data_IF_717829977700
#
_entry.id   IF_717829977700
#
_cell.length_a   1.000
_cell.length_b   1.000
_cell.length_c   1.000
_cell.angle_alpha   90.00
_cell.angle_beta   90.00
_cell.angle_gamma   90.00
#
_symmetry.space_group_name_H-M   'P 1'
#
loop_
_entity.id
_entity.type
_entity.pdbx_description
1 polymer ?
#
# COMPACT_ATOMS: atom_id res chain seq x y z
N UNK A 1 -9.68 -43.89 22.41
CA UNK A 1 -8.90 -42.22 22.52
C UNK A 1 -9.51 -41.36 20.70
N UNK A 2 -10.16 -40.47 20.33
CA UNK A 2 -10.14 -40.29 19.13
C UNK A 2 -9.97 -38.77 19.64
N UNK A 3 -8.84 -38.50 18.74
CA UNK A 3 -8.88 -37.39 18.89
C UNK A 3 -9.39 -36.25 17.63
N UNK A 4 -10.68 -35.31 18.07
CA UNK A 4 -10.88 -34.73 17.08
C UNK A 4 -10.17 -33.19 16.45
N UNK A 5 -10.14 -32.95 15.36
CA UNK A 5 -9.53 -31.68 14.71
C UNK A 5 -10.48 -30.98 14.36
N UNK A 6 -10.64 -29.80 14.90
CA UNK A 6 -11.57 -29.07 14.32
C UNK A 6 -11.40 -27.80 13.44
N UNK A 7 -12.52 -27.88 12.27
CA UNK A 7 -12.41 -27.43 10.88
C UNK A 7 -13.43 -26.37 11.50
N UNK A 8 -11.90 -24.96 10.87
CA UNK A 8 -12.54 -23.68 11.12
C UNK A 8 -12.68 -22.52 9.82
N UNK A 9 -14.60 -23.76 9.19
CA UNK A 9 -15.04 -22.98 7.92
C UNK A 9 -16.10 -22.37 8.16
N UNK A 10 -16.88 -22.50 9.43
CA UNK A 10 -17.99 -22.09 9.70
C UNK A 10 -18.27 -20.62 10.17
N UNK A 11 -17.45 -19.99 9.81
CA UNK A 11 -17.98 -18.13 10.12
C UNK A 11 -18.18 -17.51 8.92
N UNK A 12 -18.57 -18.48 8.03
CA UNK A 12 -18.95 -17.68 6.67
C UNK A 12 -20.35 -18.13 6.35
N UNK A 13 -21.65 -18.53 7.06
CA UNK A 13 -22.63 -18.76 6.90
C UNK A 13 -23.66 -17.96 7.08
N UNK A 14 -23.29 -16.34 7.50
CA UNK A 14 -24.32 -15.19 8.23
C UNK A 14 -24.23 -13.74 7.35
N UNK A 15 -23.87 -14.01 6.33
CA UNK A 15 -23.82 -12.67 4.69
C UNK A 15 -24.05 -13.21 3.40
N UNK A 16 -25.00 -13.47 3.17
CA UNK A 16 -25.82 -13.67 1.73
C UNK A 16 -25.01 -13.36 0.95
N UNK A 17 -24.77 -13.46 -0.40
CA UNK A 17 -23.99 -12.77 -1.41
C UNK A 17 -24.33 -11.11 -1.46
N UNK A 18 -25.47 -11.38 -1.59
CA UNK A 18 -26.64 -10.04 -1.98
C UNK A 18 -26.27 -8.68 -1.01
N UNK A 19 -26.01 -9.76 0.27
CA UNK A 19 -25.79 -8.37 1.31
C UNK A 19 -24.19 -7.81 1.48
N UNK A 20 -23.46 -8.85 1.02
CA UNK A 20 -22.46 -8.42 0.78
C UNK A 20 -22.18 -7.46 -0.23
N UNK A 21 -22.46 -7.50 -1.26
CA UNK A 21 -22.72 -6.14 -2.17
C UNK A 21 -23.40 -5.01 -1.84
N UNK A 22 -24.43 -5.18 -1.40
CA UNK A 22 -25.17 -4.18 -0.70
C UNK A 22 -24.37 -3.39 0.16
N UNK A 23 -23.52 -3.97 1.58
CA UNK A 23 -22.52 -3.31 2.00
C UNK A 23 -21.59 -2.32 0.94
N UNK A 24 -21.04 -3.17 0.30
CA UNK A 24 -19.96 -2.82 -0.49
C UNK A 24 -20.41 -1.31 -1.51
N UNK A 25 -21.42 -1.48 -2.02
CA UNK A 25 -22.10 -0.27 -2.96
C UNK A 25 -22.80 0.63 -1.67
N UNK A 26 -22.60 0.60 -0.36
CA UNK A 26 -23.70 1.44 0.45
C UNK A 26 -22.41 1.90 1.17
N UNK A 27 -21.12 0.98 1.03
CA UNK A 27 -19.48 1.63 1.66
C UNK A 27 -18.91 3.00 0.63
N UNK A 28 -19.33 2.37 -1.09
CA UNK A 28 -18.79 3.32 -1.97
C UNK A 28 -19.35 4.64 -1.60
N UNK A 29 -20.95 4.70 -1.48
CA UNK A 29 -21.61 5.60 -1.20
C UNK A 29 -21.49 6.59 -0.24
N UNK A 30 -21.01 5.96 1.35
CA UNK A 30 -20.30 6.65 2.77
C UNK A 30 -18.88 7.67 2.11
N UNK A 31 -18.25 6.71 1.38
CA UNK A 31 -16.83 7.27 0.97
C UNK A 31 -16.80 8.43 -0.35
N UNK A 32 -17.85 8.62 -1.05
CA UNK A 32 -18.12 9.62 -1.63
C UNK A 32 -18.70 10.50 -1.37
N UNK A 33 -19.53 10.42 -0.55
CA UNK A 33 -20.11 11.35 0.17
C UNK A 33 -19.29 12.28 1.13
N UNK A 34 -18.54 11.73 2.17
CA UNK A 34 -17.64 11.93 3.11
C UNK A 34 -16.13 12.82 2.18
N UNK A 35 -15.72 12.49 1.09
CA UNK A 35 -15.34 13.09 -0.23
C UNK A 35 -15.86 14.18 -0.20
N UNK A 36 -16.84 14.35 -0.86
CA UNK A 36 -17.71 15.97 -1.10
C UNK A 36 -18.01 16.63 0.12
N UNK A 37 -18.39 16.33 1.22
CA UNK A 37 -18.48 17.33 2.35
C UNK A 37 -16.78 17.30 2.71
N UNK A 38 -15.78 16.93 2.70
CA UNK A 38 -14.77 17.75 2.86
C UNK A 38 -14.02 18.40 1.87
N UNK A 39 -14.65 18.22 0.68
CA UNK A 39 -14.37 19.52 -0.42
C UNK A 39 -14.74 20.58 -0.30
N UNK A 40 -16.29 20.59 -0.13
CA UNK A 40 -17.16 21.31 0.83
C UNK A 40 -16.25 22.42 1.20
N UNK A 41 -16.13 21.97 2.29
CA UNK A 41 -15.70 22.33 4.05
C UNK A 41 -14.42 22.83 3.98
N UNK A 42 -13.36 22.36 3.00
CA UNK A 42 -12.03 22.48 2.77
C UNK A 42 -11.76 23.85 2.78
N UNK A 43 -12.87 24.91 1.92
CA UNK A 43 -12.83 26.62 1.92
C UNK A 43 -12.76 27.07 2.75
N UNK A 44 -13.61 26.96 3.91
CA UNK A 44 -14.16 27.80 5.24
C UNK A 44 -13.30 27.82 6.24
N UNK A 45 -12.04 26.94 6.39
CA UNK A 45 -11.41 26.87 7.35
C UNK A 45 -9.99 27.73 6.70
N UNK A 46 -9.72 28.59 5.93
CA UNK A 46 -8.19 29.34 5.31
C UNK A 46 -8.63 30.56 6.02
N UNK A 47 -9.41 31.11 6.33
CA UNK A 47 -10.21 32.26 6.59
C UNK A 47 -9.60 32.94 8.53
N UNK A 48 -9.31 31.61 9.38
CA UNK A 48 -9.55 32.05 10.61
C UNK A 48 -7.98 31.99 11.06
N UNK A 49 -6.74 31.78 10.33
CA UNK A 49 -5.73 31.54 10.55
C UNK A 49 -4.22 32.88 10.34
N UNK A 50 -5.05 34.29 10.55
CA UNK A 50 -4.45 35.48 10.58
C UNK A 50 -4.48 36.44 11.31
N UNK A 51 -4.99 36.30 12.60
CA UNK A 51 -5.18 37.04 13.86
C UNK A 51 -5.03 36.47 15.28
N UNK A 52 -3.85 36.07 15.26
CA UNK A 52 -3.48 36.13 16.60
C UNK A 52 -1.98 35.21 17.26
N UNK A 53 -1.25 36.40 17.51
CA UNK A 53 0.15 36.30 17.87
C UNK A 53 0.22 38.12 18.24
N UNK A 54 -0.08 37.81 19.52
CA UNK A 54 0.71 37.48 20.95
C UNK A 54 1.72 38.67 21.34
N UNK A 55 2.35 39.60 22.43
CA UNK A 55 1.77 39.40 23.82
C UNK A 55 2.85 40.46 24.34
N UNK A 56 2.04 41.14 25.19
CA UNK A 56 2.63 41.55 26.70
C UNK A 56 4.20 41.78 27.06
N UNK A 57 4.48 43.06 26.94
CA UNK A 57 5.75 43.34 27.96
C UNK A 57 5.57 43.39 29.29
N UNK A 58 6.13 43.23 30.41
CA UNK A 58 5.76 42.90 31.81
C UNK A 58 7.12 43.88 32.13
N UNK A 59 6.34 44.52 33.64
CA UNK A 59 8.05 44.97 34.50
C UNK A 59 7.07 44.46 36.10
N UNK A 60 7.58 43.82 36.49
CA UNK A 60 7.72 43.53 38.07
C UNK A 60 8.10 44.93 38.45
N UNK A 61 7.34 44.89 39.68
CA UNK A 61 7.79 46.09 40.99
C UNK A 61 8.34 45.27 42.27
N UNK A 62 9.70 44.98 42.51
CA UNK A 62 10.32 44.48 43.70
C UNK A 62 9.63 45.13 45.16
N UNK A 63 9.90 43.65 46.08
CA UNK A 63 9.66 43.82 47.34
C UNK A 63 10.62 43.59 48.28
N UNK A 64 11.22 44.62 48.88
CA UNK A 64 12.11 44.48 49.75
C UNK A 64 11.27 44.74 51.28
N UNK A 65 11.59 43.48 52.13
CA UNK A 65 10.96 43.90 53.21
C UNK A 65 11.94 44.60 54.29
N UNK A 66 11.23 44.61 55.05
CA UNK A 66 12.19 45.47 56.31
C UNK A 66 11.19 45.56 57.65
N UNK A 67 11.45 45.08 58.81
CA UNK A 67 11.47 44.18 59.99
C UNK A 67 10.29 44.81 60.89
N UNK A 68 9.71 44.00 61.90
CA UNK A 68 8.78 44.30 62.36
C UNK A 68 9.38 44.92 64.07
N UNK A 69 8.49 46.17 64.23
CA UNK A 69 8.77 46.91 65.99
C UNK A 69 7.50 46.14 66.90
N UNK A 70 7.68 46.64 67.86
CA UNK A 70 6.82 44.99 68.63
C UNK A 70 5.66 46.54 69.06
N UNK A 71 3.80 45.98 69.22
CA UNK A 71 2.70 46.61 69.94
C UNK A 71 3.09 47.75 71.05
N UNK A 72 2.75 48.87 71.11
CA UNK A 72 2.60 49.63 72.30
C UNK A 72 0.81 49.94 72.05
N UNK A 73 0.35 49.38 73.25
CA UNK A 73 -1.14 49.64 73.16
C UNK A 73 -1.75 50.46 73.96
N UNK A 74 -1.79 51.89 73.38
CA UNK A 74 -3.15 52.64 74.07
C UNK A 74 -2.67 54.33 73.07
N UNK A 75 -3.74 53.75 71.69
CA UNK A 75 -4.06 54.87 71.38
C UNK A 75 -5.41 54.69 70.81
N UNK A 76 -6.37 55.64 70.74
CA UNK A 76 -7.67 55.71 70.38
C UNK A 76 -8.28 55.48 69.13
N UNK A 77 -9.45 54.75 68.64
CA UNK A 77 -9.97 54.94 67.42
C UNK A 77 -9.96 55.91 66.09
N UNK A 78 -9.17 55.99 65.11
CA UNK A 78 -9.23 57.20 64.02
C UNK A 78 -10.84 57.02 63.57
N UNK A 79 -11.94 57.97 63.59
CA UNK A 79 -12.77 58.32 62.87
C UNK A 79 -12.58 58.19 61.65
N UNK A 80 -13.34 57.55 61.15
CA UNK A 80 -13.78 57.64 59.76
C UNK A 80 -14.13 58.67 59.39
N UNK A 81 -13.21 59.35 58.07
CA UNK A 81 -13.34 60.90 57.79
C UNK A 81 -14.82 60.66 57.22
N UNK A 82 -15.55 61.86 57.29
CA UNK A 82 -16.69 61.77 56.63
C UNK A 82 -16.85 61.85 55.02
N UNK A 83 -17.41 60.94 54.29
CA UNK A 83 -17.78 60.69 53.24
C UNK A 83 -17.84 61.91 52.43
N UNK A 84 -17.33 63.04 51.76
CA UNK A 84 -17.92 64.39 50.94
C UNK A 84 -18.99 63.90 50.34
N UNK A 85 -19.88 64.50 50.16
CA UNK A 85 -20.85 64.34 49.23
C UNK A 85 -20.46 64.74 48.04
N UNK A 86 -20.84 63.98 46.74
CA UNK A 86 -20.18 63.84 45.20
C UNK A 86 -20.58 65.45 44.94
N UNK A 87 -19.21 65.86 44.25
CA UNK A 87 -18.82 67.16 44.15
C UNK A 87 -19.36 67.10 42.33
N UNK A 88 -20.79 68.15 42.43
CA UNK A 88 -21.21 67.81 41.19
C UNK A 88 -20.21 68.20 40.11
N UNK A 89 -20.49 67.85 38.66
CA UNK A 89 -19.13 68.08 37.52
C UNK A 89 -19.32 70.04 37.80
N UNK A 90 -17.87 70.30 37.60
CA UNK A 90 -17.87 71.76 37.99
C UNK A 90 -17.83 72.54 36.30
N UNK A 91 -18.36 73.86 36.27
CA UNK A 91 -18.95 74.52 35.23
C UNK A 91 -17.95 74.34 34.14
N UNK A 92 -16.43 73.81 34.19
CA UNK A 92 -15.67 73.70 33.22
C UNK A 92 -15.89 72.25 32.15
N UNK A 93 -16.43 71.27 33.17
CA UNK A 93 -16.27 70.02 32.79
C UNK A 93 -17.98 70.15 32.29
N UNK A 94 -18.53 70.69 32.29
CA UNK A 94 -19.77 70.84 31.47
C UNK A 94 -20.04 71.44 29.90
N UNK A 95 -19.29 72.91 30.11
CA UNK A 95 -18.73 73.23 28.95
C UNK A 95 -17.87 72.26 28.06
N UNK A 96 -16.86 71.68 28.49
CA UNK A 96 -16.65 70.07 27.59
C UNK A 96 -17.62 69.47 26.93
N UNK A 97 -18.29 68.82 28.18
CA UNK A 97 -19.24 67.99 27.59
C UNK A 97 -20.04 68.73 26.37
N UNK A 98 -20.67 69.92 26.85
CA UNK A 98 -21.44 70.29 25.71
C UNK A 98 -20.79 70.80 24.30
N UNK A 99 -19.37 71.32 24.57
CA UNK A 99 -18.62 71.67 23.34
C UNK A 99 -18.57 70.38 22.59
N UNK A 100 -18.11 69.11 22.64
CA UNK A 100 -17.83 67.84 22.41
C UNK A 100 -19.78 67.49 21.44
N UNK A 101 -20.51 67.33 22.27
CA UNK A 101 -22.23 67.34 22.09
C UNK A 101 -22.04 68.35 20.54
N UNK A 102 -22.05 69.40 20.50
CA UNK A 102 -22.28 70.32 19.23
C UNK A 102 -21.24 69.84 18.07
N UNK A 103 -19.77 69.22 18.76
CA UNK A 103 -18.90 68.72 17.62
C UNK A 103 -19.50 68.07 17.04
N UNK A 104 -19.96 66.80 18.23
CA UNK A 104 -20.81 65.55 17.42
C UNK A 104 -22.27 66.35 16.61
N UNK A 105 -22.83 67.11 17.06
CA UNK A 105 -23.87 67.84 15.98
C UNK A 105 -23.65 68.29 14.79
N UNK A 106 -22.66 68.88 14.98
CA UNK A 106 -22.11 69.44 13.04
C UNK A 106 -21.51 68.03 12.53
N UNK A 107 -20.94 67.21 13.11
CA UNK A 107 -19.99 66.30 12.25
C UNK A 107 -21.58 65.67 11.40
N UNK A 108 -22.53 65.05 12.49
CA UNK A 108 -23.43 64.25 11.86
C UNK A 108 -24.48 65.09 11.05
N UNK A 109 -24.17 66.31 10.65
CA UNK A 109 -25.39 67.54 10.29
C UNK A 109 -24.44 67.50 8.53
N UNK A 110 -23.13 67.48 8.86
CA UNK A 110 -22.26 67.20 7.55
C UNK A 110 -22.03 66.18 7.18
N UNK A 111 -22.49 65.20 7.84
CA UNK A 111 -22.20 63.43 7.33
C UNK A 111 -23.62 63.75 6.83
N UNK A 112 -24.69 63.89 7.09
CA UNK A 112 -26.03 63.70 6.40
C UNK A 112 -26.29 64.64 4.91
N UNK A 113 -25.50 65.86 5.19
CA UNK A 113 -25.29 66.77 3.39
C UNK A 113 -24.40 65.82 2.71
N UNK A 114 -23.69 65.23 2.97
CA UNK A 114 -23.20 64.35 2.30
C UNK A 114 -23.81 63.20 1.72
N UNK A 115 -24.31 62.84 2.91
CA UNK A 115 -25.61 61.39 2.02
C UNK A 115 -26.10 62.20 1.26
N UNK A 116 -26.96 63.30 1.73
CA UNK A 116 -27.87 63.83 0.30
C UNK A 116 -27.07 64.16 -1.14
N UNK A 117 -26.08 64.67 -0.94
CA UNK A 117 -25.45 65.11 -2.12
C UNK A 117 -25.08 63.13 -2.61
N UNK A 118 -24.95 62.08 -2.16
CA UNK A 118 -24.17 60.60 -2.77
C UNK A 118 -25.71 60.22 -3.09
N UNK A 119 -26.74 60.77 -2.83
CA UNK A 119 -28.23 60.35 -3.41
C UNK A 119 -28.46 61.02 -4.49
N UNK A 120 -27.62 62.37 -4.69
CA UNK A 120 -27.77 62.19 -5.82
C UNK A 120 -27.34 62.23 -6.84
N UNK A 121 -25.98 62.24 -6.61
CA UNK A 121 -25.19 61.22 -7.71
C UNK A 121 -25.77 60.11 -8.03
N UNK A 122 -25.50 59.25 -7.14
CA UNK A 122 -26.92 58.00 -6.94
C UNK A 122 -28.21 58.28 -7.90
N UNK A 123 -28.93 59.07 -7.91
CA UNK A 123 -29.90 59.57 -8.72
C UNK A 123 -29.89 60.04 -10.31
N UNK A 124 -28.53 60.58 -10.57
CA UNK A 124 -28.03 60.93 -11.55
C UNK A 124 -27.56 60.08 -12.48
N UNK A 125 -26.90 59.12 -11.68
CA UNK A 125 -26.05 57.91 -12.58
C UNK A 125 -27.19 56.70 -12.77
N UNK A 126 -28.03 56.66 -12.57
CA UNK A 126 -29.29 55.39 -12.02
C UNK A 126 -30.12 56.32 -13.67
N UNK A 127 -30.13 57.26 -14.10
CA UNK A 127 -31.23 58.09 -14.82
C UNK A 127 -30.26 58.28 -16.33
N UNK A 128 -28.86 58.30 -16.45
CA UNK A 128 -27.87 57.93 -16.96
C UNK A 128 -28.26 56.56 -17.66
N UNK A 129 -27.89 55.78 -16.89
CA UNK A 129 -28.23 54.06 -16.69
C UNK A 129 -29.13 53.78 -17.50
N UNK A 130 -29.94 54.08 -16.85
CA UNK A 130 -31.33 54.05 -18.27
C UNK A 130 -32.21 54.36 -19.06
N UNK A 131 -31.35 55.76 -19.39
CA UNK A 131 -31.57 56.60 -20.56
C UNK A 131 -30.48 55.89 -21.68
N UNK A 132 -29.29 55.67 -21.76
CA UNK A 132 -27.94 55.36 -22.23
C UNK A 132 -28.61 54.15 -23.24
N UNK A 133 -29.22 53.57 -22.74
CA UNK A 133 -29.36 51.52 -23.64
C UNK A 133 -30.13 52.51 -24.82
N UNK A 134 -30.90 53.76 -24.77
CA UNK A 134 -31.88 53.45 -26.31
C UNK A 134 -31.66 55.10 -26.50
N UNK A 135 -31.07 55.54 -26.40
CA UNK A 135 -30.72 57.15 -26.31
C UNK A 135 -29.39 56.99 -27.66
N UNK A 136 -29.42 58.22 -28.43
CA UNK A 136 -28.33 58.39 -29.76
C UNK A 136 -26.45 58.50 -29.40
N UNK A 137 -26.55 58.50 -27.67
CA UNK A 137 -25.12 58.01 -27.03
C UNK A 137 -25.06 56.87 -27.04
N UNK A 138 -25.97 56.14 -26.41
CA UNK A 138 -25.78 54.27 -26.81
C UNK A 138 -25.82 54.23 -27.39
N UNK A 139 -26.06 54.58 -29.03
CA UNK A 139 -25.91 54.19 -30.47
C UNK A 139 -24.81 54.41 -30.60
N UNK A 140 -24.30 55.48 -30.40
CA UNK A 140 -22.32 55.40 -30.23
C UNK A 140 -21.74 54.49 -29.81
N UNK A 141 -22.14 54.56 -28.55
CA UNK A 141 -21.29 53.32 -27.35
C UNK A 141 -21.32 51.76 -28.62
N UNK A 142 -22.25 51.34 -28.78
CA UNK A 142 -22.75 50.07 -29.48
C UNK A 142 -22.25 50.13 -30.57
N UNK A 143 -21.38 51.12 -31.59
CA UNK A 143 -20.78 51.24 -32.53
C UNK A 143 -19.22 50.35 -32.47
N UNK A 144 -18.79 50.27 -31.33
CA UNK A 144 -17.19 50.04 -30.80
C UNK A 144 -17.38 48.83 -29.82
N UNK A 145 -16.93 47.62 -29.90
CA UNK A 145 -16.79 46.74 -29.02
C UNK A 145 -16.19 46.77 -27.29
N UNK A 146 -15.02 47.93 -28.03
CA UNK A 146 -14.36 48.49 -26.45
C UNK A 146 -15.36 49.25 -25.56
N UNK A 147 -16.04 50.26 -26.63
CA UNK A 147 -16.84 50.88 -25.54
C UNK A 147 -18.00 50.27 -24.60
N UNK A 148 -18.89 49.37 -25.38
CA UNK A 148 -19.57 48.21 -24.75
C UNK A 148 -18.89 47.80 -23.48
N UNK A 149 -17.61 47.32 -23.94
CA UNK A 149 -17.04 46.64 -22.57
C UNK A 149 -16.52 47.97 -21.39
N UNK A 150 -16.33 48.56 -21.61
CA UNK A 150 -16.17 50.00 -20.94
C UNK A 150 -17.57 49.92 -20.34
N UNK A 151 -18.71 50.17 -20.68
CA UNK A 151 -19.90 50.04 -20.49
C UNK A 151 -20.65 49.03 -19.44
N UNK A 152 -20.24 47.96 -19.46
CA UNK A 152 -20.48 46.96 -19.35
C UNK A 152 -19.95 46.18 -17.89
N UNK A 153 -18.87 46.95 -18.02
CA UNK A 153 -17.61 46.82 -16.66
C UNK A 153 -18.29 47.88 -15.55
N UNK A 154 -18.77 49.32 -16.73
CA UNK A 154 -19.16 50.26 -15.40
C UNK A 154 -20.74 49.48 -14.49
N UNK A 155 -21.75 48.66 -15.60
CA UNK A 155 -22.88 48.24 -15.34
C UNK A 155 -23.01 47.16 -14.23
N UNK A 156 -21.69 46.69 -14.26
CA UNK A 156 -21.65 44.88 -13.44
C UNK A 156 -20.86 45.43 -12.09
N UNK A 157 -20.26 46.44 -12.11
CA UNK A 157 -19.64 46.88 -10.93
C UNK A 157 -20.66 46.59 -9.51
N UNK A 158 -20.36 45.92 -8.29
CA UNK A 158 -21.15 45.76 -7.33
C UNK A 158 -22.01 47.21 -6.58
N UNK A 159 -23.19 47.25 -5.89
CA UNK A 159 -23.23 48.83 -5.71
C UNK A 159 -23.91 48.54 -4.34
N UNK A 160 -23.95 49.19 -3.16
CA UNK A 160 -24.64 49.41 -1.99
C UNK A 160 -26.23 49.44 -2.60
N UNK A 161 -27.01 48.55 -2.27
CA UNK A 161 -28.19 48.39 -2.20
C UNK A 161 -29.38 49.34 -1.70
N UNK A 162 -30.63 49.81 -1.97
CA UNK A 162 -31.14 50.95 -1.77
C UNK A 162 -31.44 51.15 -0.12
N UNK A 163 -32.07 49.86 0.57
CA UNK A 163 -31.89 49.41 2.03
C UNK A 163 -30.94 49.77 2.72
N UNK A 164 -29.36 49.91 2.24
CA UNK A 164 -28.23 50.23 2.77
C UNK A 164 -28.12 51.43 3.10
N UNK A 165 -28.59 52.29 2.42
CA UNK A 165 -28.65 54.05 1.84
C UNK A 165 -29.41 55.06 2.71
N UNK A 166 -30.78 53.80 3.42
CA UNK A 166 -31.73 54.27 3.83
C UNK A 166 -31.58 54.06 5.49
N UNK A 167 -30.74 52.34 5.90
CA UNK A 167 -30.19 52.50 6.67
C UNK A 167 -28.93 54.13 7.39
N UNK A 168 -28.50 53.90 6.31
CA UNK A 168 -27.33 55.11 7.30
C UNK A 168 -28.31 56.32 7.13
N UNK A 169 -29.33 56.78 6.28
CA UNK A 169 -30.12 58.03 6.93
C UNK A 169 -30.64 57.68 8.31
N UNK A 170 -31.43 56.62 7.91
CA UNK A 170 -31.95 56.28 9.63
C UNK A 170 -31.30 56.47 10.87
N UNK A 171 -30.06 56.12 10.37
CA UNK A 171 -28.76 56.28 11.91
C UNK A 171 -28.33 57.38 12.18
N UNK A 172 -28.13 57.96 10.89
CA UNK A 172 -27.66 59.53 10.81
C UNK A 172 -28.98 60.52 11.57
N UNK A 173 -29.93 60.05 11.33
CA UNK A 173 -31.23 61.47 11.72
C UNK A 173 -31.38 60.77 13.37
N UNK A 174 -31.47 59.07 13.92
CA UNK A 174 -31.12 59.14 14.71
C UNK A 174 -30.19 60.18 16.11
N UNK A 175 -28.89 59.82 15.13
CA UNK A 175 -28.14 60.56 16.02
C UNK A 175 -28.26 62.11 16.25
N UNK A 176 -28.79 62.65 15.25
CA UNK A 176 -29.19 64.21 15.04
C UNK A 176 -30.03 64.16 16.06
N UNK A 177 -31.46 63.32 16.04
CA UNK A 177 -32.52 63.27 17.57
C UNK A 177 -32.00 62.90 18.45
N UNK A 178 -30.53 62.18 18.88
CA UNK A 178 -30.06 62.06 20.58
C UNK A 178 -29.40 63.24 20.66
N UNK A 179 -28.94 64.13 19.94
CA UNK A 179 -27.54 65.08 19.89
C UNK A 179 -28.89 66.30 20.63
N UNK A 180 -29.63 66.35 19.61
CA UNK A 180 -31.26 67.29 20.20
C UNK A 180 -31.68 67.45 21.31
N UNK A 181 -31.86 65.86 21.86
CA UNK A 181 -32.61 65.68 23.18
C UNK A 181 -31.34 65.88 23.87
N UNK A 182 -30.07 65.93 23.70
CA UNK A 182 -28.95 65.95 24.62
C UNK A 182 -28.88 67.62 25.60
N UNK A 183 -29.00 68.04 24.16
CA UNK A 183 -28.75 69.49 24.30
C UNK A 183 -29.47 70.27 24.60
N UNK A 184 -30.96 69.46 24.78
CA UNK A 184 -32.33 70.36 24.98
C UNK A 184 -32.21 69.96 26.65
N UNK A 185 -31.37 68.91 27.23
CA UNK A 185 -31.52 68.70 28.91
C UNK A 185 -30.45 69.78 29.28
N UNK A 186 -31.15 70.83 30.44
CA UNK A 186 -29.90 71.65 31.07
C UNK A 186 -28.97 70.94 32.47
N UNK A 187 -29.83 69.48 32.72
CA UNK A 187 -29.18 68.97 33.77
C UNK A 187 -27.99 67.63 33.41
N UNK A 188 -28.45 67.68 31.96
CA UNK A 188 -27.17 66.33 31.61
C UNK A 188 -25.69 66.98 31.04
N UNK A 189 -24.86 66.52 31.69
CA UNK A 189 -23.41 66.62 32.10
C UNK A 189 -22.18 65.36 30.88
N UNK A 190 -22.79 64.39 30.67
CA UNK A 190 -21.86 63.03 30.41
C UNK A 190 -21.64 64.08 28.33
N UNK A 191 -20.60 63.57 28.66
CA UNK A 191 -20.12 63.55 26.73
C UNK A 191 -20.93 62.88 26.08
N UNK A 192 -20.53 62.53 24.48
CA UNK A 192 -21.13 61.39 23.64
C UNK A 192 -20.15 60.37 24.25
N UNK A 193 -20.95 58.87 23.92
CA UNK A 193 -20.05 57.98 24.20
C UNK A 193 -19.50 57.72 23.75
N UNK A 194 -17.94 57.04 23.10
CA UNK A 194 -16.84 57.11 22.81
C UNK A 194 -17.84 55.98 21.69
N UNK A 195 -18.65 55.03 21.88
CA UNK A 195 -18.89 53.81 20.67
C UNK A 195 -19.86 54.87 20.07
N UNK A 196 -20.27 55.84 20.28
CA UNK A 196 -21.24 56.83 19.40
C UNK A 196 -20.42 57.62 18.33
N UNK A 197 -19.61 57.88 19.20
CA UNK A 197 -18.80 58.62 18.15
C UNK A 197 -17.97 58.09 17.13
N UNK A 198 -17.40 56.60 17.44
CA UNK A 198 -17.08 55.51 16.70
C UNK A 198 -18.24 55.12 15.60
N UNK A 199 -19.31 55.20 15.99
CA UNK A 199 -20.40 54.83 15.09
C UNK A 199 -20.46 56.02 13.93
N UNK A 200 -20.42 56.96 14.43
CA UNK A 200 -20.49 58.67 13.81
C UNK A 200 -19.18 58.23 12.64
N UNK A 201 -18.06 58.10 13.34
CA UNK A 201 -17.06 57.99 12.38
C UNK A 201 -17.15 56.84 10.91
N UNK A 202 -17.44 55.86 11.55
CA UNK A 202 -17.66 54.89 10.36
C UNK A 202 -18.59 55.33 9.68
N UNK A 203 -20.02 55.63 9.49
CA UNK A 203 -21.01 56.13 8.91
C UNK A 203 -20.76 57.13 7.64
N UNK A 204 -19.27 57.95 8.46
CA UNK A 204 -18.93 59.24 7.48
C UNK A 204 -18.20 58.76 6.48
N UNK A 205 -17.08 57.50 7.01
CA UNK A 205 -16.28 56.82 6.07
C UNK A 205 -17.15 55.91 4.93
N UNK A 206 -18.36 55.32 5.50
CA UNK A 206 -19.15 54.37 4.56
C UNK A 206 -20.10 55.41 3.25
N UNK A 207 -20.37 57.01 4.01
CA UNK A 207 -20.98 58.14 3.30
C UNK A 207 -19.77 58.61 2.32
N UNK A 208 -18.37 58.91 2.46
CA UNK A 208 -17.58 59.64 1.96
C UNK A 208 -17.38 57.85 0.67
N UNK A 209 -17.02 57.09 1.20
CA UNK A 209 -16.27 55.76 0.21
C UNK A 209 -17.91 55.79 -1.02
N UNK A 210 -19.26 56.33 -0.82
CA UNK A 210 -20.54 55.54 -1.49
C UNK A 210 -20.03 56.57 -2.49
N UNK A 211 -20.24 58.52 -1.95
CA UNK A 211 -20.01 59.65 -3.03
C UNK A 211 -19.18 59.41 -3.59
N UNK A 212 -17.69 59.48 -3.32
CA UNK A 212 -16.81 58.58 -3.88
C UNK A 212 -16.93 57.87 -5.40
N UNK A 213 -16.94 56.78 -5.10
CA UNK A 213 -17.11 55.56 -5.67
C UNK A 213 -18.56 56.16 -6.73
N UNK A 214 -19.45 56.46 -6.40
CA UNK A 214 -20.68 56.86 -7.38
C UNK A 214 -20.61 58.44 -8.42
N UNK A 215 -19.59 59.60 -7.81
CA UNK A 215 -19.19 59.95 -9.05
C UNK A 215 -18.42 59.80 -9.47
N UNK A 216 -17.33 58.78 -9.37
CA UNK A 216 -16.37 58.34 -10.12
C UNK A 216 -16.97 57.59 -11.26
N UNK A 217 -17.88 56.58 -10.96
CA UNK A 217 -18.66 55.95 -11.74
C UNK A 217 -19.73 57.09 -13.16
N UNK A 218 -19.93 58.11 -12.24
CA UNK A 218 -20.57 58.92 -13.12
C UNK A 218 -19.82 59.79 -14.32
N UNK A 219 -18.56 59.95 -13.43
CA UNK A 219 -17.70 60.72 -14.34
C UNK A 219 -17.49 60.21 -15.18
N UNK A 220 -16.58 58.55 -15.00
CA UNK A 220 -15.98 57.68 -16.18
C UNK A 220 -17.37 57.17 -17.35
N UNK A 221 -18.90 57.35 -17.24
CA UNK A 221 -19.95 56.92 -18.27
C UNK A 221 -20.17 58.12 -18.70
N UNK A 222 -19.85 59.35 -18.71
CA UNK A 222 -20.08 60.27 -19.08
C UNK A 222 -18.92 60.90 -19.83
N UNK A 223 -17.73 60.77 -19.36
CA UNK A 223 -16.27 60.15 -20.02
C UNK A 223 -16.41 59.31 -21.42
N UNK A 224 -17.37 58.16 -21.21
CA UNK A 224 -17.84 57.56 -22.03
C UNK A 224 -18.59 58.34 -23.18
N UNK A 225 -19.54 58.80 -22.68
CA UNK A 225 -20.29 59.30 -23.86
C UNK A 225 -19.41 60.58 -24.72
N UNK A 226 -18.58 60.89 -23.79
CA UNK A 226 -17.85 62.07 -24.39
C UNK A 226 -17.07 61.71 -25.31
N UNK A 227 -16.19 60.79 -25.13
CA UNK A 227 -15.07 59.53 -26.04
C UNK A 227 -16.08 59.56 -27.58
N UNK A 228 -17.26 58.81 -27.52
CA UNK A 228 -17.95 58.12 -28.31
C UNK A 228 -18.48 59.20 -29.05
N UNK A 229 -18.20 60.89 -28.68
CA UNK A 229 -19.59 62.09 -29.54
C UNK A 229 -19.30 61.95 -30.65
N UNK A 230 -17.64 61.97 -31.28
CA UNK A 230 -17.37 62.03 -32.83
C UNK A 230 -17.37 60.87 -33.20
N UNK A 231 -17.81 59.49 -33.13
CA UNK A 231 -18.12 58.38 -33.89
C UNK A 231 -19.17 57.79 -33.79
N UNK A 232 -19.93 57.79 -35.58
CA UNK A 232 -20.88 57.69 -36.03
C UNK A 232 -22.16 56.77 -35.61
N UNK A 233 -23.08 57.14 -35.09
CA UNK A 233 -24.46 56.65 -34.55
C UNK A 233 -24.78 55.35 -35.46
N UNK A 234 -24.50 54.42 -34.40
CA UNK A 234 -24.83 52.77 -35.10
C UNK A 234 -26.23 52.56 -35.37
N UNK A 235 -26.39 51.40 -36.07
CA UNK A 235 -28.13 51.25 -36.42
C UNK A 235 -28.54 50.46 -35.03
N UNK A 236 -27.73 49.94 -34.38
CA UNK A 236 -27.86 48.39 -33.32
C UNK A 236 -27.89 49.45 -31.95
N UNK A 237 -28.98 49.35 -30.95
CA UNK A 237 -28.82 49.56 -29.99
C UNK A 237 -28.21 49.37 -29.23
N UNK A 238 -27.68 50.07 -28.02
CA UNK A 238 -26.54 49.31 -26.83
C UNK A 238 -26.82 48.11 -26.37
N UNK A 239 -28.22 48.12 -26.23
CA UNK A 239 -28.91 46.87 -25.50
C UNK A 239 -28.94 45.73 -26.27
N UNK A 240 -29.15 45.81 -27.29
CA UNK A 240 -28.97 44.87 -28.60
C UNK A 240 -26.94 44.24 -28.64
N UNK A 241 -26.36 45.35 -29.01
CA UNK A 241 -24.89 45.11 -28.90
C UNK A 241 -24.19 44.59 -27.42
N UNK A 242 -25.25 44.75 -26.17
CA UNK A 242 -24.54 43.82 -25.15
C UNK A 242 -25.20 42.57 -25.22
N UNK A 243 -26.48 42.33 -25.89
CA UNK A 243 -27.00 40.89 -26.12
C UNK A 243 -25.91 40.46 -27.10
N UNK A 244 -25.90 40.66 -28.36
CA UNK A 244 -24.82 40.10 -29.05
C UNK A 244 -23.52 39.52 -28.55
N UNK A 245 -23.12 40.78 -27.94
CA UNK A 245 -21.35 40.48 -27.26
C UNK A 245 -21.86 39.54 -26.40
N UNK A 246 -22.94 39.20 -25.23
CA UNK A 246 -23.30 38.27 -24.44
C UNK A 246 -23.34 36.63 -25.01
N UNK A 247 -23.87 36.71 -26.44
CA UNK A 247 -23.94 35.80 -27.09
C UNK A 247 -22.65 34.72 -27.32
N UNK A 248 -21.94 36.21 -28.22
CA UNK A 248 -20.75 35.74 -28.51
C UNK A 248 -19.45 35.15 -27.10
N UNK A 249 -19.75 35.51 -26.30
CA UNK A 249 -18.71 34.87 -24.57
C UNK A 249 -19.81 33.75 -24.52
N UNK A 250 -20.90 33.50 -24.17
CA UNK A 250 -21.41 32.00 -24.28
C UNK A 250 -20.81 30.89 -25.27
N UNK A 251 -20.70 31.60 -26.59
CA UNK A 251 -20.46 30.78 -27.95
C UNK A 251 -19.26 30.59 -27.45
N UNK A 252 -18.28 31.37 -27.39
CA UNK A 252 -16.71 30.94 -26.69
C UNK A 252 -16.82 29.84 -25.96
N UNK A 253 -17.11 30.27 -24.83
CA UNK A 253 -17.44 29.16 -23.90
C UNK A 253 -17.63 28.18 -24.12
N UNK A 254 -18.91 27.42 -25.11
CA UNK A 254 -19.83 26.56 -25.58
C UNK A 254 -18.32 25.80 -26.35
N UNK A 255 -18.04 26.66 -27.43
CA UNK A 255 -16.58 26.05 -28.29
C UNK A 255 -15.84 25.66 -27.25
N UNK A 256 -15.24 26.73 -26.45
CA UNK A 256 -13.66 26.15 -25.17
C UNK A 256 -14.44 24.35 -24.47
N UNK A 257 -16.07 24.57 -24.21
CA UNK A 257 -16.25 23.57 -23.31
C UNK A 257 -16.17 21.84 -24.65
N UNK A 258 -16.39 22.15 -25.73
CA UNK A 258 -16.85 21.23 -26.71
C UNK A 258 -14.99 20.33 -26.93
N UNK A 259 -14.37 21.44 -27.58
CA UNK A 259 -12.60 21.04 -27.29
C UNK A 259 -12.46 20.25 -26.36
N UNK A 260 -12.78 21.02 -25.07
CA UNK A 260 -12.24 20.00 -24.07
C UNK A 260 -12.82 18.58 -23.94
N UNK A 261 -13.93 19.13 -24.24
CA UNK A 261 -14.65 17.54 -24.11
C UNK A 261 -13.81 16.62 -25.25
N UNK A 262 -13.77 16.92 -26.42
CA UNK A 262 -12.70 16.45 -27.65
C UNK A 262 -11.52 15.97 -27.09
N UNK A 263 -10.93 16.75 -26.56
CA UNK A 263 -9.23 16.01 -26.06
C UNK A 263 -9.40 15.09 -25.34
N UNK A 264 -10.29 15.36 -23.63
CA UNK A 264 -10.53 14.32 -22.53
C UNK A 264 -10.94 13.06 -23.27
N UNK A 265 -11.77 12.79 -24.13
CA UNK A 265 -12.11 11.74 -25.25
C UNK A 265 -11.31 10.92 -25.67
N UNK A 266 -10.75 12.07 -26.43
CA UNK A 266 -9.33 11.22 -27.13
C UNK A 266 -7.95 10.59 -25.83
N UNK A 267 -7.61 11.21 -25.19
CA UNK A 267 -7.28 11.30 -23.83
C UNK A 267 -7.58 9.62 -23.38
N UNK A 268 -8.81 9.52 -22.94
CA UNK A 268 -9.74 8.53 -22.31
C UNK A 268 -9.33 7.31 -23.37
N UNK A 269 -9.91 7.37 -25.01
CA UNK A 269 -9.20 6.52 -25.80
C UNK A 269 -8.01 6.13 -26.03
N UNK A 270 -7.17 6.80 -25.99
CA UNK A 270 -5.63 6.34 -25.87
C UNK A 270 -5.51 5.68 -24.53
N UNK A 271 -5.62 5.99 -23.56
CA UNK A 271 -5.52 5.45 -22.47
C UNK A 271 -6.30 3.85 -22.35
N UNK A 272 -7.40 3.55 -22.79
CA UNK A 272 -8.28 2.53 -23.07
C UNK A 272 -6.76 2.09 -24.33
N UNK A 273 -7.08 2.12 -25.43
CA UNK A 273 -6.17 1.13 -26.26
C UNK A 273 -4.35 1.24 -25.42
N UNK A 274 -3.69 1.70 -24.76
CA UNK A 274 -2.85 1.81 -23.97
C UNK A 274 -2.72 0.15 -22.73
N UNK A 275 -4.47 0.27 -22.17
CA UNK A 275 -4.70 -0.95 -21.08
C UNK A 275 -4.87 -2.34 -21.89
N UNK A 276 -5.67 -2.09 -22.72
CA UNK A 276 -5.78 -3.29 -24.09
C UNK A 276 -4.29 -3.66 -24.49
N UNK A 277 -3.64 -2.91 -25.03
CA UNK A 277 -2.04 -3.48 -25.61
C UNK A 277 -1.64 -3.90 -24.50
N UNK A 278 -1.34 -3.72 -23.16
CA UNK A 278 -0.63 -4.01 -21.99
C UNK A 278 -1.13 -5.67 -21.76
N UNK A 279 -3.13 -5.37 -21.51
CA UNK A 279 -3.61 -6.14 -21.17
C UNK A 279 -3.26 -8.15 -22.20
N UNK A 280 -3.05 -7.18 -23.86
CA UNK A 280 -2.57 -8.84 -24.82
C UNK A 280 -1.22 -8.59 -24.74
N UNK A 281 0.00 -7.81 -24.32
CA UNK A 281 0.67 -8.46 -23.98
C UNK A 281 1.12 -9.47 -22.58
N UNK A 282 0.56 -8.88 -21.54
CA UNK A 282 0.64 -9.79 -20.13
C UNK A 282 0.16 -10.85 -20.24
N UNK A 283 -0.95 -10.98 -21.30
CA UNK A 283 -1.84 -12.08 -21.88
C UNK A 283 -0.56 -13.30 -22.91
N UNK A 284 -0.64 -12.29 -23.58
CA UNK A 284 1.19 -13.63 -24.50
C UNK A 284 2.09 -13.79 -23.46
N UNK A 285 2.42 -13.03 -22.63
CA UNK A 285 3.88 -13.13 -21.66
C UNK A 285 3.46 -14.52 -20.94
N UNK A 286 2.36 -14.59 -20.24
CA UNK A 286 1.27 -15.85 -19.39
C UNK A 286 0.92 -17.09 -20.32
N UNK A 287 0.82 -16.40 -21.90
CA UNK A 287 1.05 -18.11 -22.25
C UNK A 287 2.04 -18.57 -22.81
N UNK A 288 3.24 -17.53 -23.18
CA UNK A 288 4.41 -18.38 -23.36
C UNK A 288 4.94 -18.75 -22.39
N UNK A 289 4.46 -18.46 -20.85
CA UNK A 289 5.32 -19.03 -19.62
C UNK A 289 4.84 -20.48 -19.37
N UNK A 290 3.43 -20.54 -19.71
CA UNK A 290 2.63 -21.56 -19.88
C UNK A 290 3.22 -22.65 -20.93
N UNK A 291 3.16 -22.19 -22.04
CA UNK A 291 4.17 -23.22 -23.06
C UNK A 291 5.42 -24.09 -22.43
N UNK A 292 6.32 -22.69 -21.45
CA UNK A 292 7.08 -22.84 -21.32
C UNK A 292 7.46 -24.23 -20.32
N UNK A 293 6.62 -24.33 -19.57
CA UNK A 293 6.23 -24.57 -18.01
C UNK A 293 6.30 -25.84 -18.77
N UNK A 294 4.81 -26.41 -19.82
CA UNK A 294 4.60 -27.44 -20.14
C UNK A 294 5.76 -28.14 -20.54
N UNK A 295 6.56 -27.11 -21.50
CA UNK A 295 7.68 -27.73 -22.31
C UNK A 295 8.71 -28.77 -21.31
N UNK A 296 8.90 -27.63 -20.02
CA UNK A 296 10.10 -28.46 -19.31
C UNK A 296 9.28 -29.72 -18.24
N UNK A 297 8.08 -30.14 -18.14
CA UNK A 297 7.69 -30.86 -17.32
C UNK A 297 7.46 -32.38 -18.64
N UNK A 298 7.17 -32.04 -19.05
CA UNK A 298 7.21 -32.77 -20.69
C UNK A 298 8.35 -33.16 -20.59
N UNK A 299 9.67 -32.36 -20.99
CA UNK A 299 10.92 -33.09 -21.24
C UNK A 299 11.17 -33.74 -20.14
N UNK A 300 11.20 -33.56 -18.25
CA UNK A 300 11.23 -34.01 -17.41
C UNK A 300 10.86 -35.85 -17.38
N UNK A 301 9.65 -35.53 -17.70
CA UNK A 301 8.68 -36.82 -17.96
C UNK A 301 9.67 -37.91 -18.77
N UNK A 302 9.88 -37.63 -20.07
CA UNK A 302 10.20 -38.14 -21.19
C UNK A 302 11.51 -38.69 -20.55
N UNK A 303 12.39 -37.56 -19.51
CA UNK A 303 13.89 -38.35 -19.03
C UNK A 303 13.95 -39.16 -18.59
N UNK A 304 12.89 -39.10 -17.17
CA UNK A 304 12.08 -39.88 -16.22
C UNK A 304 12.11 -41.36 -16.77
N UNK A 305 11.34 -41.82 -17.85
CA UNK A 305 10.81 -42.41 -18.72
C UNK A 305 11.92 -43.14 -19.23
N UNK A 306 12.88 -42.61 -19.97
CA UNK A 306 14.13 -43.66 -20.82
C UNK A 306 14.66 -43.69 -19.31
N UNK A 307 15.18 -43.17 -18.49
CA UNK A 307 16.07 -43.84 -17.63
C UNK A 307 15.54 -44.94 -16.54
N UNK A 308 14.20 -44.63 -16.73
CA UNK A 308 13.91 -46.02 -16.20
C UNK A 308 13.83 -47.49 -16.98
N UNK A 309 13.55 -47.13 -18.05
CA UNK A 309 13.47 -47.93 -19.49
C UNK A 309 14.84 -48.61 -20.03
N UNK A 310 15.89 -48.01 -19.25
CA UNK A 310 17.18 -48.29 -19.69
C UNK A 310 17.52 -49.14 -18.30
N UNK A 311 17.34 -48.81 -17.05
CA UNK A 311 17.79 -49.67 -15.68
C UNK A 311 17.23 -50.82 -15.92
N UNK A 312 15.99 -50.99 -16.33
CA UNK A 312 15.21 -52.15 -15.95
C UNK A 312 16.03 -53.73 -17.13
N UNK A 313 16.11 -52.88 -18.51
CA UNK A 313 17.14 -53.43 -19.70
C UNK A 313 18.89 -53.72 -18.60
N UNK A 314 18.88 -52.77 -18.00
CA UNK A 314 20.57 -53.27 -17.44
C UNK A 314 20.02 -54.15 -16.23
N UNK A 315 19.00 -54.16 -15.89
CA UNK A 315 18.69 -55.16 -14.81
C UNK A 315 18.24 -56.66 -15.09
N UNK A 316 17.86 -56.81 -16.71
CA UNK A 316 17.18 -57.43 -17.01
C UNK A 316 18.75 -58.69 -17.46
N UNK A 317 19.65 -57.67 -17.88
CA UNK A 317 21.14 -58.23 -18.56
C UNK A 317 21.98 -58.43 -17.53
N UNK A 318 21.97 -58.27 -16.24
CA UNK A 318 22.43 -59.03 -15.36
C UNK A 318 21.82 -60.03 -14.56
N UNK A 319 20.82 -60.67 -14.62
CA UNK A 319 20.09 -61.48 -14.40
C UNK A 319 20.49 -62.52 -15.43
N UNK A 320 20.18 -62.47 -16.54
CA UNK A 320 20.75 -63.13 -17.89
C UNK A 320 22.19 -63.86 -17.86
N UNK A 321 23.24 -63.03 -17.43
CA UNK A 321 24.86 -63.31 -17.06
C UNK A 321 24.52 -64.78 -16.15
N UNK A 322 24.11 -63.99 -15.08
CA UNK A 322 23.96 -65.06 -13.39
C UNK A 322 23.12 -65.99 -13.93
N UNK A 323 22.54 -66.18 -14.28
CA UNK A 323 21.84 -67.55 -14.98
C UNK A 323 22.67 -68.77 -15.67
N UNK A 324 22.88 -67.73 -17.16
CA UNK A 324 24.36 -68.61 -17.71
C UNK A 324 25.15 -69.26 -17.04
N UNK A 325 26.35 -68.40 -16.07
CA UNK A 325 26.75 -68.69 -15.50
C UNK A 325 26.78 -70.02 -14.14
N UNK A 326 25.73 -69.70 -13.30
CA UNK A 326 25.04 -70.80 -12.99
C UNK A 326 24.92 -71.72 -13.48
N UNK A 327 24.02 -71.77 -14.58
CA UNK A 327 23.74 -73.15 -15.60
C UNK A 327 25.44 -74.01 -16.25
N UNK A 328 26.37 -72.73 -16.38
CA UNK A 328 27.43 -73.12 -17.30
C UNK A 328 28.33 -74.21 -16.23
N UNK A 329 28.32 -73.38 -14.61
CA UNK A 329 28.99 -73.92 -13.37
C UNK A 329 28.04 -75.85 -12.80
N UNK A 330 26.58 -75.64 -12.95
CA UNK A 330 26.11 -76.78 -12.68
C UNK A 330 26.44 -78.24 -14.03
N UNK A 331 26.72 -77.61 -15.22
CA UNK A 331 26.76 -78.48 -15.86
C UNK A 331 28.09 -79.06 -15.75
N UNK A 332 29.10 -78.31 -15.35
CA UNK A 332 30.65 -78.94 -14.86
C UNK A 332 30.66 -79.51 -13.65
N UNK A 333 29.83 -79.44 -13.03
CA UNK A 333 29.41 -79.96 -11.71
C UNK A 333 28.78 -81.58 -11.72
N UNK A 334 27.83 -81.20 -12.60
CA UNK A 334 27.01 -82.78 -13.56
C UNK A 334 28.05 -83.79 -14.12
N UNK A 335 29.04 -83.38 -14.90
CA UNK A 335 30.04 -84.13 -15.26
C UNK A 335 30.48 -85.03 -14.64
N UNK A 336 30.44 -86.50 -15.08
CA UNK A 336 30.81 -87.55 -14.49
C UNK A 336 32.36 -87.14 -14.45
N UNK A 337 33.21 -87.28 -15.04
CA UNK A 337 34.58 -87.37 -15.02
C UNK A 337 35.14 -86.08 -14.13
N UNK A 338 34.58 -85.16 -14.42
CA UNK A 338 34.63 -83.82 -12.69
C UNK A 338 34.61 -84.72 -11.36
N UNK A 339 33.51 -85.25 -11.34
CA UNK A 339 33.00 -85.96 -10.02
C UNK A 339 33.96 -87.25 -9.56
N UNK A 340 34.47 -87.34 -10.80
CA UNK A 340 35.46 -88.79 -10.42
C UNK A 340 36.94 -88.09 -9.67
N UNK A 341 37.57 -86.87 -10.28
CA UNK A 341 38.81 -86.91 -9.90
C UNK A 341 38.49 -86.16 -8.49
N UNK A 342 37.26 -86.07 -7.72
CA UNK A 342 36.65 -85.47 -6.24
C UNK A 342 35.94 -86.47 -5.28
N UNK A 343 35.95 -87.49 -6.07
CA UNK A 343 35.59 -88.90 -5.55
C UNK A 343 36.18 -89.33 -3.91
N UNK A 344 37.07 -88.84 -3.64
CA UNK A 344 37.54 -88.63 -2.46
C UNK A 344 36.55 -87.48 -1.35
N UNK A 345 35.84 -86.81 -1.70
CA UNK A 345 35.25 -85.85 -1.39
C UNK A 345 33.68 -86.73 -1.27
N UNK A 346 33.22 -86.49 -2.61
CA UNK A 346 32.06 -87.00 -2.99
C UNK A 346 31.25 -87.79 -3.35
N UNK A 347 31.82 -89.20 -2.77
CA UNK A 347 31.31 -91.14 -2.21
C UNK A 347 31.15 -90.66 -1.06
N UNK A 348 30.33 -91.06 -0.88
CA UNK A 348 29.61 -91.90 0.87
C UNK A 348 30.72 -92.49 1.30
N UNK A 349 31.81 -92.13 2.78
CA UNK A 349 32.63 -92.94 3.77
C UNK A 349 32.18 -93.10 5.06
N UNK A 350 33.37 -93.82 5.69
CA UNK A 350 33.27 -94.29 6.81
C UNK A 350 33.67 -92.73 7.78
N UNK A 351 35.25 -92.45 6.92
CA UNK A 351 36.22 -91.50 7.37
C UNK A 351 35.16 -89.83 7.13
N UNK A 352 35.30 -88.90 8.43
CA UNK A 352 34.76 -87.82 8.53
C UNK A 352 36.13 -86.60 8.64
N UNK A 353 35.90 -85.57 7.93
CA UNK A 353 37.44 -84.72 8.07
C UNK A 353 36.61 -83.58 9.63
N UNK A 354 36.05 -84.11 9.80
CA UNK A 354 36.00 -83.54 11.77
C UNK A 354 36.89 -82.91 12.39
N UNK A 355 38.53 -82.99 12.31
CA UNK A 355 39.45 -82.27 12.83
C UNK A 355 40.17 -81.70 12.15
N UNK A 356 41.42 -81.00 12.41
CA UNK A 356 42.20 -80.61 11.49
C UNK A 356 43.22 -81.61 10.81
N UNK A 357 43.91 -81.28 9.59
CA UNK A 357 44.66 -82.24 9.03
C UNK A 357 46.20 -82.39 10.28
N UNK A 358 45.68 -84.06 10.45
CA UNK A 358 47.29 -84.26 10.92
C UNK A 358 46.50 -84.98 12.56
N UNK A 359 45.60 -84.45 12.61
CA UNK A 359 44.90 -85.55 13.88
C UNK A 359 43.99 -86.87 14.30
N UNK A 360 43.38 -87.19 14.92
CA UNK A 360 42.82 -88.83 14.39
C UNK A 360 41.28 -88.63 14.11
N UNK A 361 41.47 -89.17 12.80
CA UNK A 361 40.37 -89.01 12.14
C UNK A 361 38.62 -89.95 12.38
N UNK A 362 37.98 -89.08 12.59
CA UNK A 362 36.28 -89.52 12.94
C UNK A 362 35.74 -90.54 12.16
N UNK A 363 35.49 -91.76 12.79
CA UNK A 363 34.74 -92.63 11.76
C UNK A 363 33.62 -92.90 12.31
N UNK A 364 32.51 -92.55 11.14
CA UNK A 364 30.91 -92.77 11.40
C UNK A 364 30.58 -93.96 11.42
N UNK A 365 30.05 -94.29 11.93
CA UNK A 365 29.26 -95.98 12.49
C UNK A 365 28.49 -96.10 11.07
N UNK A 366 28.25 -95.00 9.90
CA UNK A 366 27.58 -95.39 8.48
C UNK A 366 28.39 -94.50 7.64
N UNK A 367 28.24 -94.87 6.34
CA UNK A 367 28.96 -94.03 5.61
C UNK A 367 28.12 -92.47 5.07
N UNK A 368 28.53 -91.18 5.27
CA UNK A 368 28.24 -90.37 5.31
C UNK A 368 28.89 -89.37 4.00
N UNK A 369 28.19 -88.36 3.44
CA UNK A 369 28.89 -87.50 2.28
C UNK A 369 29.97 -86.83 3.41
N UNK A 370 31.05 -86.29 3.10
CA UNK A 370 31.33 -85.10 3.74
C UNK A 370 31.32 -83.86 3.90
N UNK A 371 30.93 -83.10 4.97
CA UNK A 371 30.83 -81.92 4.98
C UNK A 371 31.43 -81.07 4.50
N UNK A 372 30.86 -80.00 3.30
CA UNK A 372 31.91 -79.12 2.92
C UNK A 372 32.21 -77.86 3.86
N UNK A 373 31.42 -77.53 5.04
CA UNK A 373 31.74 -76.78 5.90
C UNK A 373 32.93 -77.08 6.88
N UNK A 374 32.95 -78.59 7.47
CA UNK A 374 33.86 -79.57 7.69
C UNK A 374 35.59 -79.36 7.16
N UNK A 375 35.27 -79.10 5.56
CA UNK A 375 36.40 -79.25 4.64
C UNK A 375 37.16 -77.89 5.02
N UNK A 376 36.05 -76.95 4.35
CA UNK A 376 36.73 -75.46 5.51
C UNK A 376 36.99 -75.44 6.45
N UNK A 377 36.09 -75.44 7.45
CA UNK A 377 36.38 -74.99 8.60
C UNK A 377 37.29 -75.34 9.68
N UNK A 378 37.85 -76.98 9.08
CA UNK A 378 38.79 -77.35 9.48
C UNK A 378 40.19 -77.55 9.12
N UNK A 379 40.32 -76.26 7.86
CA UNK A 379 41.23 -76.44 7.27
C UNK A 379 42.03 -77.49 5.93
N UNK A 380 41.38 -78.22 5.56
CA UNK A 380 41.52 -78.90 4.37
C UNK A 380 41.37 -78.68 3.04
N UNK A 381 40.63 -77.90 3.40
CA UNK A 381 41.26 -76.78 1.74
C UNK A 381 41.67 -75.40 1.95
N UNK A 382 42.50 -75.65 3.03
CA UNK A 382 43.35 -74.26 3.20
C UNK A 382 44.25 -73.99 2.10
N UNK A 383 45.00 -75.02 1.77
CA UNK A 383 46.31 -75.19 0.37
C UNK A 383 46.06 -76.19 0.31
N UNK A 384 47.28 -76.44 -0.90
CA UNK A 384 47.30 -77.69 -1.64
C UNK A 384 47.75 -78.81 -0.98
N UNK A 385 48.58 -78.39 -0.15
CA UNK A 385 49.14 -79.55 0.80
C UNK A 385 48.24 -80.35 1.65
N UNK A 386 47.11 -79.58 2.26
CA UNK A 386 46.46 -80.01 3.15
C UNK A 386 45.00 -80.72 1.99
N UNK A 387 44.66 -80.32 1.44
CA UNK A 387 43.68 -80.85 -0.07
C UNK A 387 44.26 -82.23 -0.64
N UNK A 388 45.40 -82.06 -0.98
CA UNK A 388 46.37 -83.48 -1.67
C UNK A 388 46.23 -84.76 -0.15
N UNK A 389 46.77 -84.01 1.16
CA UNK A 389 46.22 -85.11 2.33
C UNK A 389 45.02 -85.53 2.04
N UNK A 390 44.43 -84.64 1.91
CA UNK A 390 42.38 -84.89 2.09
C UNK A 390 42.14 -86.35 0.81
N UNK A 391 42.82 -86.32 -0.02
CA UNK A 391 42.18 -86.88 -1.55
C UNK A 391 43.16 -88.07 -1.53
N UNK A 392 44.21 -88.03 -0.64
CA UNK A 392 45.44 -89.04 -0.85
C UNK A 392 45.31 -90.09 -0.18
N UNK A 393 46.20 -91.25 -0.35
CA UNK A 393 45.94 -92.49 0.44
C UNK A 393 47.54 -92.49 1.11
N UNK A 394 48.04 -91.35 0.84
CA UNK A 394 49.54 -91.36 1.79
C UNK A 394 49.21 -92.10 3.20
N UNK A 395 50.20 -92.87 3.73
CA UNK A 395 50.40 -93.14 5.12
C UNK A 395 51.12 -91.87 6.12
N UNK A 396 49.94 -91.25 6.85
CA UNK A 396 50.38 -90.37 7.64
C UNK A 396 51.02 -91.18 8.81
N UNK A 397 52.59 -91.14 8.97
CA UNK A 397 52.94 -91.95 9.57
C UNK A 397 52.73 -92.09 10.92
N UNK A 398 52.09 -91.15 11.51
CA UNK A 398 51.61 -91.06 13.27
C UNK A 398 50.35 -92.01 13.28
N UNK A 399 49.58 -92.28 12.27
CA UNK A 399 48.10 -92.22 11.96
C UNK A 399 47.32 -93.83 11.31
N UNK A 400 47.10 -94.62 11.91
CA UNK A 400 46.07 -96.04 11.19
C UNK A 400 45.06 -96.18 10.65
N UNK A 401 44.45 -94.53 9.82
CA UNK A 401 43.30 -94.26 9.13
C UNK A 401 43.63 -93.57 7.92
N UNK A 402 42.71 -93.85 7.43
CA UNK A 402 42.82 -93.74 5.32
C UNK A 402 41.44 -93.37 5.07
N UNK A 403 41.65 -92.52 4.30
CA UNK A 403 40.42 -92.08 3.60
C UNK A 403 39.93 -93.16 2.74
N UNK A 404 38.60 -93.62 3.12
CA UNK A 404 38.20 -94.92 2.72
C UNK A 404 37.34 -95.12 1.58
N UNK A 405 37.28 -93.91 0.67
CA UNK A 405 37.10 -93.83 -0.60
C UNK A 405 37.71 -93.68 -2.18
N UNK A 406 37.91 -93.47 -2.65
CA UNK A 406 38.72 -93.42 -3.81
C UNK A 406 39.73 -92.68 -3.87
N UNK A 407 40.98 -92.72 -3.82
CA UNK A 407 41.89 -91.48 -3.69
C UNK A 407 43.09 -91.66 -4.54
N UNK A 408 43.29 -90.02 -4.83
CA UNK A 408 44.37 -89.63 -5.94
C UNK A 408 45.65 -89.94 -5.36
N UNK A 409 46.77 -90.34 -6.27
CA UNK A 409 47.80 -90.25 -5.81
C UNK A 409 48.66 -89.08 -5.10
N UNK A 410 49.49 -89.39 -4.00
CA UNK A 410 49.91 -88.51 -3.21
C UNK A 410 51.22 -87.21 -4.54
N UNK A 411 50.74 -85.86 -4.44
CA UNK A 411 52.59 -85.07 -5.72
C UNK A 411 53.31 -85.90 -4.67
N UNK A 412 54.42 -85.93 -5.64
CA UNK A 412 55.45 -86.04 -6.08
C UNK A 412 56.66 -85.03 -6.58
N UNK A 413 56.07 -84.73 -7.53
CA UNK A 413 56.47 -83.09 -8.25
C UNK A 413 56.01 -82.07 -8.60
N UNK A 414 56.59 -81.22 -8.82
CA UNK A 414 56.21 -79.64 -9.04
C UNK A 414 54.64 -79.66 -9.60
N UNK A 415 54.91 -80.13 -10.69
CA UNK A 415 54.02 -80.42 -11.73
C UNK A 415 52.49 -81.26 -11.11
N UNK A 416 52.95 -81.96 -10.10
CA UNK A 416 51.34 -82.40 -9.90
C UNK A 416 50.99 -81.72 -8.61
N UNK A 417 51.80 -80.75 -7.88
CA UNK A 417 51.81 -79.74 -6.99
C UNK A 417 50.59 -78.59 -7.54
N UNK A 418 51.09 -78.35 -8.70
CA UNK A 418 50.21 -77.52 -9.74
C UNK A 418 48.61 -77.98 -9.75
N UNK A 419 48.95 -78.91 -10.26
CA UNK A 419 47.90 -79.96 -10.22
C UNK A 419 46.52 -79.87 -9.38
N UNK A 420 47.68 -79.72 -8.10
CA UNK A 420 46.50 -80.31 -7.15
C UNK A 420 46.18 -78.88 -6.30
N UNK A 421 46.93 -77.65 -7.17
CA UNK A 421 46.26 -76.25 -6.58
C UNK A 421 44.93 -76.09 -7.74
N UNK A 422 45.13 -76.66 -9.21
CA UNK A 422 44.26 -76.33 -9.88
C UNK A 422 42.97 -76.90 -9.35
N UNK A 423 43.06 -78.30 -8.65
CA UNK A 423 42.17 -78.95 -8.41
C UNK A 423 41.48 -78.97 -7.21
N UNK A 424 41.98 -77.84 -6.40
CA UNK A 424 41.58 -76.93 -5.07
C UNK A 424 40.72 -75.89 -5.22
N UNK A 425 40.87 -75.16 -6.81
CA UNK A 425 40.76 -73.94 -7.21
C UNK A 425 39.01 -74.61 -7.74
N UNK A 426 39.15 -75.69 -8.76
CA UNK A 426 38.34 -75.99 -9.17
C UNK A 426 37.39 -76.69 -8.55
N UNK A 427 37.60 -77.36 -7.33
CA UNK A 427 36.38 -77.78 -6.17
C UNK A 427 36.27 -76.92 -5.52
N UNK A 428 36.62 -75.55 -5.33
CA UNK A 428 36.09 -74.56 -4.19
C UNK A 428 34.73 -73.31 -5.28
N UNK A 429 34.97 -73.85 -6.30
CA UNK A 429 34.59 -73.20 -7.13
C UNK A 429 32.89 -73.98 -7.47
N UNK A 430 32.85 -75.56 -7.55
CA UNK A 430 32.07 -76.24 -7.95
C UNK A 430 31.51 -76.78 -5.99
N UNK A 431 32.38 -76.67 -5.37
CA UNK A 431 31.21 -77.50 -3.81
C UNK A 431 30.13 -76.66 -3.45
N UNK A 432 29.51 -75.59 -4.02
CA UNK A 432 28.71 -74.92 -3.38
C UNK A 432 27.85 -75.49 -4.64
N UNK A 433 27.64 -75.62 -5.49
CA UNK A 433 26.72 -76.72 -6.72
C UNK A 433 26.95 -77.72 -5.99
N UNK A 434 27.98 -78.17 -5.39
CA UNK A 434 27.51 -80.01 -4.86
C UNK A 434 27.08 -79.70 -3.48
N UNK A 435 27.00 -79.17 -3.09
CA UNK A 435 26.52 -78.92 -1.51
C UNK A 435 24.91 -78.70 -2.28
N UNK A 436 23.93 -78.10 -2.97
CA UNK A 436 22.90 -77.53 -3.74
C UNK A 436 22.10 -79.00 -4.22
N UNK A 437 23.34 -80.25 -4.67
CA UNK A 437 23.60 -81.35 -5.89
C UNK A 437 23.17 -82.28 -4.34
N UNK A 438 23.16 -82.25 -3.27
CA UNK A 438 23.49 -82.90 -2.03
C UNK A 438 24.79 -84.16 -2.31
N UNK A 439 25.35 -83.80 -2.66
CA UNK A 439 26.75 -84.10 -2.68
C UNK A 439 27.93 -84.22 -1.86
N UNK A 440 27.84 -83.00 -1.59
CA UNK A 440 28.47 -82.95 0.01
C UNK A 440 27.15 -82.10 0.86
N UNK A 441 27.85 -82.39 2.08
CA UNK A 441 26.79 -81.70 3.38
C UNK A 441 27.27 -80.34 3.37
N UNK A 442 26.25 -79.30 3.66
CA UNK A 442 26.26 -78.22 3.82
C UNK A 442 27.51 -77.61 4.99
#
# INVERSE_FOLDING_TARGET
MSTGSANSSDNNRWFTPTLRIALLVWGIVCIGAYGLYVFTNADSSNEQAAATSETLASTPVDLTLTPAYPVDPLRALPETPPTLPPQGPSPQEIALAKGRWLEFKRRSESTRKRLDSAVEDIRKWSTLMEELPGNEAGRRIAGSASHVDQFLALREKPRPDAEQIEGLRDSLDLHQETTENYLGQSENFSAPDEALTQDLDRQLNETEALALEYRRDRQALEALVSATSALPVAEQTLEQAVQVKASEEANRYRTQLAAAKATATEEALQKIQQAEQAAIRLKTEAEAEQISRVGVETAKRLRTETELHVQQMLAEAKEREREEEASRLRNLAEDPNVQKKYSAFLQQGYVQFSFPPGFMEHRSERPLTVSFNDLIGKGWLKDSETFARAISRRPNTEYRAFNDRPTHPYPRSDAEWKEMERLLEEFKMLAPVWVKMELLRP
#
